data_IF_565027735973
#
_entry.id   IF_565027735973
#
_cell.length_a   1.000
_cell.length_b   1.000
_cell.length_c   1.000
_cell.angle_alpha   90.00
_cell.angle_beta   90.00
_cell.angle_gamma   90.00
#
_symmetry.space_group_name_H-M   'P 1'
#
loop_
_entity.id
_entity.type
_entity.pdbx_description
1 polymer ?
#
# COMPACT_ATOMS: atom_id res chain seq x y z
N UNK A 1 -3.21 -11.24 -15.03
CA UNK A 1 -2.37 -11.74 -16.41
C UNK A 1 -1.35 -10.93 -17.01
N UNK A 2 -0.24 -10.96 -17.18
CA UNK A 2 0.72 -10.28 -18.12
C UNK A 2 -0.43 -9.61 -19.40
N UNK A 3 -0.22 -8.51 -20.02
CA UNK A 3 -0.99 -8.59 -21.50
C UNK A 3 -0.53 -9.12 -22.49
N UNK A 4 -0.75 -10.26 -22.97
CA UNK A 4 -0.08 -10.46 -23.91
C UNK A 4 -0.07 -10.21 -25.29
N UNK A 5 1.08 -10.42 -25.99
CA UNK A 5 1.45 -9.48 -27.24
C UNK A 5 0.92 -9.17 -28.45
N UNK A 6 -0.61 -10.27 -28.27
CA UNK A 6 -2.01 -9.75 -29.28
C UNK A 6 -2.48 -9.00 -29.01
N UNK A 7 -3.18 -8.45 -27.26
CA UNK A 7 -3.63 -7.68 -26.68
C UNK A 7 -3.21 -6.56 -27.17
N UNK A 8 -1.47 -6.19 -26.47
CA UNK A 8 -1.13 -4.69 -26.60
C UNK A 8 -0.88 -4.46 -28.49
N UNK A 9 -0.72 -5.12 -29.03
CA UNK A 9 -1.15 -5.51 -30.46
C UNK A 9 -2.23 -4.76 -31.01
N UNK A 10 -3.71 -5.30 -30.42
CA UNK A 10 -4.48 -4.12 -30.96
C UNK A 10 -4.73 -3.06 -30.67
N UNK A 11 -3.88 -2.49 -29.68
CA UNK A 11 -4.01 -0.89 -28.98
C UNK A 11 -3.10 -0.03 -30.03
N UNK A 12 -2.24 -0.90 -30.54
CA UNK A 12 -1.12 -0.16 -31.41
C UNK A 12 -1.70 0.62 -33.04
N UNK A 13 -0.99 1.67 -33.07
CA UNK A 13 -1.57 2.28 -34.68
C UNK A 13 -0.99 1.34 -35.99
N UNK A 14 -0.67 0.30 -35.38
CA UNK A 14 -0.34 -0.83 -36.52
C UNK A 14 0.36 -0.20 -38.10
N UNK A 15 1.02 1.33 -37.55
CA UNK A 15 1.87 1.43 -38.83
C UNK A 15 3.29 0.70 -39.49
N UNK A 16 3.56 0.38 -38.41
CA UNK A 16 4.44 -0.52 -38.38
C UNK A 16 5.87 0.22 -39.31
N UNK A 17 6.22 1.44 -38.76
CA UNK A 17 7.22 3.06 -39.43
C UNK A 17 8.15 2.34 -38.85
N UNK A 18 8.90 1.45 -37.84
CA UNK A 18 10.35 1.25 -37.33
C UNK A 18 10.66 2.27 -36.88
N UNK A 19 10.08 3.37 -36.29
CA UNK A 19 10.31 4.63 -35.42
C UNK A 19 11.14 4.17 -33.87
N UNK A 20 9.99 3.31 -33.15
CA UNK A 20 10.85 2.18 -32.50
C UNK A 20 11.94 1.66 -31.94
N UNK A 21 12.41 1.69 -32.96
CA UNK A 21 13.73 0.51 -33.50
C UNK A 21 13.01 -0.84 -33.64
N UNK A 22 11.89 -1.69 -34.27
CA UNK A 22 11.86 -2.86 -33.81
C UNK A 22 10.78 -3.02 -35.41
N UNK A 23 11.32 -4.38 -36.36
CA UNK A 23 10.91 -4.21 -37.76
C UNK A 23 9.60 -4.16 -37.90
N UNK A 24 8.42 -4.44 -37.16
CA UNK A 24 6.76 -4.88 -36.50
C UNK A 24 6.33 -4.22 -35.38
N UNK A 25 5.08 -3.35 -35.96
CA UNK A 25 4.33 -3.73 -34.40
C UNK A 25 3.90 -4.34 -33.91
N UNK A 26 3.52 -5.76 -34.15
CA UNK A 26 3.64 -7.04 -33.74
C UNK A 26 5.55 -7.74 -32.69
N UNK A 27 5.84 -6.87 -33.36
CA UNK A 27 7.47 -7.37 -32.61
C UNK A 27 7.23 -6.36 -31.60
N UNK A 28 7.32 -5.27 -31.51
CA UNK A 28 7.01 -4.47 -30.58
C UNK A 28 5.95 -4.93 -29.20
N UNK A 29 5.25 -5.07 -29.71
CA UNK A 29 3.67 -5.98 -28.67
C UNK A 29 4.42 -7.00 -27.78
N UNK A 30 5.51 -7.92 -29.07
CA UNK A 30 5.86 -9.00 -28.24
C UNK A 30 7.07 -8.51 -27.03
N UNK A 31 7.74 -7.56 -27.45
CA UNK A 31 8.92 -6.92 -26.68
C UNK A 31 8.03 -6.20 -25.43
N UNK A 32 7.42 -5.48 -25.85
CA UNK A 32 6.52 -5.02 -24.15
C UNK A 32 6.12 -6.22 -23.41
N UNK A 33 5.38 -6.87 -23.89
CA UNK A 33 4.83 -8.17 -23.15
C UNK A 33 5.47 -9.21 -22.14
N UNK A 34 7.20 -8.69 -22.71
CA UNK A 34 8.30 -9.72 -22.33
C UNK A 34 9.35 -8.77 -21.70
N UNK A 35 8.48 -7.56 -21.03
CA UNK A 35 9.26 -6.32 -20.45
C UNK A 35 10.52 -5.79 -21.02
N UNK A 36 10.45 -6.07 -21.96
CA UNK A 36 11.87 -5.51 -22.83
C UNK A 36 11.94 -4.62 -23.62
N UNK A 37 11.05 -3.49 -23.62
CA UNK A 37 10.58 -2.19 -24.07
C UNK A 37 9.65 -1.79 -23.54
N UNK A 38 9.44 -0.12 -23.47
CA UNK A 38 8.76 0.55 -23.01
C UNK A 38 7.27 0.80 -24.16
N UNK A 39 6.04 1.31 -23.46
CA UNK A 39 5.17 2.03 -24.34
C UNK A 39 5.64 3.17 -25.22
N UNK A 40 6.41 3.82 -24.00
CA UNK A 40 6.93 5.22 -24.38
C UNK A 40 7.69 5.38 -25.32
N UNK A 41 8.43 4.34 -26.29
CA UNK A 41 9.35 3.86 -26.96
C UNK A 41 8.35 4.00 -28.34
N UNK A 42 7.18 4.33 -28.69
CA UNK A 42 6.41 4.26 -29.74
C UNK A 42 5.79 5.90 -29.40
N UNK A 43 6.00 6.64 -30.69
CA UNK A 43 6.26 8.03 -30.75
C UNK A 43 4.35 8.01 -31.11
N UNK A 44 3.82 7.05 -31.68
CA UNK A 44 2.38 7.19 -32.49
C UNK A 44 1.15 6.77 -31.50
N UNK A 45 1.48 6.19 -30.38
CA UNK A 45 0.49 5.19 -29.29
C UNK A 45 -0.19 6.55 -28.94
N UNK A 46 -1.30 6.48 -29.11
CA UNK A 46 -2.87 7.71 -28.60
C UNK A 46 -1.92 7.35 -27.69
N UNK A 47 -3.31 8.58 -26.30
CA UNK A 47 -2.79 8.74 -24.79
C UNK A 47 -3.93 7.79 -24.52
N UNK A 48 -5.19 7.31 -25.26
CA UNK A 48 -5.89 6.64 -24.35
C UNK A 48 -5.51 5.11 -24.94
N UNK A 49 -4.87 4.92 -25.80
CA UNK A 49 -3.90 3.81 -26.54
C UNK A 49 -3.58 3.72 -25.06
N UNK A 50 -2.30 4.40 -24.67
CA UNK A 50 -1.41 3.98 -23.59
C UNK A 50 -1.81 3.92 -22.37
N UNK A 51 -2.77 4.65 -21.84
CA UNK A 51 -4.20 4.59 -20.67
C UNK A 51 -4.33 3.03 -20.55
N UNK A 52 -4.85 2.30 -21.24
CA UNK A 52 -5.93 1.12 -21.43
C UNK A 52 -4.65 0.32 -21.20
N UNK A 53 -3.29 0.36 -22.12
CA UNK A 53 -1.95 -0.35 -21.48
C UNK A 53 -1.31 -0.48 -20.21
N UNK A 54 -1.60 0.44 -19.90
CA UNK A 54 -0.81 1.13 -18.40
C UNK A 54 -2.02 0.14 -17.14
N UNK A 55 -3.28 0.58 -17.42
CA UNK A 55 -4.34 -0.13 -16.56
C UNK A 55 -4.02 -1.80 -16.58
N UNK A 56 -4.07 -2.23 -17.99
CA UNK A 56 -4.24 -4.09 -18.13
C UNK A 56 -2.72 -4.54 -18.13
N UNK A 57 -1.78 -3.74 -18.26
CA UNK A 57 -0.48 -4.01 -17.40
C UNK A 57 0.32 -4.04 -16.47
N UNK A 58 -1.02 -3.09 -15.61
CA UNK A 58 -0.44 -3.02 -14.08
C UNK A 58 -0.06 -4.67 -13.35
N UNK A 59 0.80 -4.52 -12.25
CA UNK A 59 0.48 -5.54 -11.53
C UNK A 59 -1.29 -5.81 -10.87
N UNK A 60 -1.24 -7.40 -10.71
CA UNK A 60 -2.34 -7.96 -9.75
C UNK A 60 -2.92 -6.84 -8.66
N UNK A 61 -2.05 -6.93 -7.59
CA UNK A 61 -1.78 -6.15 -6.46
C UNK A 61 -0.73 -4.62 -7.32
N UNK A 62 -1.16 -3.62 -6.43
CA UNK A 62 -0.53 -2.43 -6.51
C UNK A 62 0.61 -2.47 -5.46
N UNK A 63 1.78 -2.44 -5.56
CA UNK A 63 3.02 -1.42 -4.62
C UNK A 63 2.34 -0.70 -3.67
N UNK A 64 2.37 -0.98 -2.16
CA UNK A 64 2.50 0.06 -1.31
C UNK A 64 3.55 0.07 -0.15
N UNK A 65 4.20 1.51 -0.20
CA UNK A 65 5.10 1.90 0.58
C UNK A 65 4.72 2.56 2.23
N UNK A 66 5.12 1.92 3.10
CA UNK A 66 5.00 2.54 4.39
C UNK A 66 5.45 2.56 5.37
N UNK A 67 5.88 3.46 6.09
CA UNK A 67 6.71 4.48 6.52
C UNK A 67 7.79 5.38 6.28
N UNK A 68 8.56 5.70 6.90
CA UNK A 68 9.80 7.20 6.43
C UNK A 68 10.82 6.41 5.38
N UNK A 69 11.43 7.17 4.70
CA UNK A 69 12.34 6.42 3.66
C UNK A 69 13.29 5.68 4.21
N UNK A 70 13.76 6.27 5.21
CA UNK A 70 14.78 5.32 6.10
C UNK A 70 14.54 4.05 6.74
N UNK A 71 13.34 3.66 6.89
CA UNK A 71 12.81 2.46 7.24
C UNK A 71 11.64 2.14 6.47
N UNK A 72 11.87 2.19 5.16
CA UNK A 72 10.30 2.15 4.33
C UNK A 72 10.07 0.45 4.13
N UNK A 73 8.59 0.43 4.26
CA UNK A 73 8.74 -0.80 3.90
C UNK A 73 7.02 -1.03 2.90
N UNK A 74 7.73 -2.42 2.08
CA UNK A 74 7.10 -2.12 0.80
C UNK A 74 6.13 -3.62 0.90
N UNK A 75 5.02 -3.35 0.91
CA UNK A 75 3.78 -4.93 0.40
C UNK A 75 3.27 -4.66 -0.82
N UNK A 76 2.81 -5.47 -0.88
CA UNK A 76 1.63 -6.36 -2.73
C UNK A 76 2.25 -6.70 -3.74
N UNK A 77 2.30 -6.32 -4.70
CA UNK A 77 3.09 -6.47 -5.99
C UNK A 77 3.31 -7.79 -5.90
N UNK A 78 2.60 -9.07 -5.64
CA UNK A 78 2.62 -10.49 -5.78
C UNK A 78 2.07 -10.29 -7.28
N UNK A 79 2.38 -11.77 -7.57
CA UNK A 79 1.94 -12.54 -8.96
C UNK A 79 1.25 -13.38 -9.38
N UNK A 80 1.48 -14.40 -7.64
CA UNK A 80 1.12 -15.64 -7.48
C UNK A 80 0.45 -16.18 -6.36
N UNK A 81 -0.64 -17.22 -6.56
CA UNK A 81 -1.09 -17.82 -5.48
C UNK A 81 -0.30 -18.49 -4.48
N UNK A 82 1.02 -19.70 -5.43
CA UNK A 82 1.36 -20.36 -5.01
C UNK A 82 3.08 -20.26 -5.28
N UNK A 83 3.92 -20.23 -4.07
CA UNK A 83 5.38 -20.17 -4.08
C UNK A 83 6.16 -20.83 -5.02
N UNK A 84 5.66 -22.07 -5.02
CA UNK A 84 6.11 -23.16 -6.20
C UNK A 84 6.09 -22.62 -7.87
N UNK A 85 4.95 -21.65 -8.22
CA UNK A 85 5.05 -20.98 -9.24
C UNK A 85 5.66 -19.95 -9.68
N UNK A 86 6.32 -18.85 -8.55
CA UNK A 86 6.91 -18.07 -8.67
C UNK A 86 7.46 -17.89 -7.35
N UNK A 87 8.33 -16.89 -6.74
CA UNK A 87 8.81 -16.79 -5.44
C UNK A 87 7.75 -15.48 -4.78
N UNK A 88 7.14 -15.31 -3.95
CA UNK A 88 7.12 -14.47 -3.24
C UNK A 88 8.03 -12.97 -2.97
N UNK A 89 7.48 -11.94 -3.93
CA UNK A 89 8.43 -10.96 -3.92
C UNK A 89 8.58 -10.16 -2.30
N UNK A 90 7.92 -9.53 -1.72
CA UNK A 90 7.34 -8.84 -0.39
C UNK A 90 7.20 -9.76 0.49
N UNK A 91 7.80 -9.64 1.80
CA UNK A 91 7.51 -10.49 3.18
C UNK A 91 6.35 -9.67 3.65
N UNK A 92 5.60 -10.36 4.57
CA UNK A 92 4.42 -9.94 5.16
C UNK A 92 5.32 -9.02 6.81
N UNK A 93 4.74 -7.84 6.51
CA UNK A 93 5.25 -6.36 7.65
C UNK A 93 4.28 -7.03 8.68
N UNK A 94 4.92 -6.96 9.76
CA UNK A 94 4.55 -7.54 11.31
C UNK A 94 4.69 -6.57 11.95
N UNK A 95 3.30 -5.97 12.47
CA UNK A 95 3.38 -4.71 13.69
C UNK A 95 3.02 -5.47 15.06
N UNK A 96 3.51 -4.72 15.82
CA UNK A 96 2.98 -4.67 17.60
C UNK A 96 1.88 -3.60 17.66
N UNK A 97 0.92 -4.21 18.26
CA UNK A 97 0.01 -3.43 18.99
C UNK A 97 0.15 -2.67 20.19
N UNK A 98 -0.02 -1.08 20.32
CA UNK A 98 0.46 -0.49 21.26
C UNK A 98 -1.19 0.07 21.61
N UNK A 99 -1.36 0.72 22.74
CA UNK A 99 -2.84 1.27 23.06
C UNK A 99 -2.44 3.02 23.62
N UNK A 100 -2.94 3.56 23.00
CA UNK A 100 -2.65 5.04 23.48
C UNK A 100 -3.46 5.43 24.79
N UNK A 101 -3.99 4.90 25.66
CA UNK A 101 -4.39 4.38 26.91
C UNK A 101 -3.11 3.77 27.85
N UNK A 102 -1.78 3.82 27.38
CA UNK A 102 -0.73 3.64 27.90
C UNK A 102 0.07 4.79 28.11
N UNK A 103 0.79 5.06 29.75
CA UNK A 103 1.52 6.55 29.71
C UNK A 103 2.72 6.53 28.70
N UNK A 104 3.00 8.06 28.81
CA UNK A 104 4.13 8.12 28.16
C UNK A 104 5.27 7.61 28.46
N UNK A 105 5.72 6.98 29.58
CA UNK A 105 7.02 6.59 29.74
C UNK A 105 6.91 4.75 29.48
N UNK A 106 5.76 3.88 29.60
CA UNK A 106 5.28 2.93 29.51
C UNK A 106 5.17 2.65 27.47
N UNK A 107 4.81 3.94 27.11
CA UNK A 107 5.19 3.84 25.51
C UNK A 107 6.71 4.05 25.35
N UNK A 108 7.14 4.73 25.48
CA UNK A 108 8.60 4.67 25.13
C UNK A 108 9.57 3.23 25.66
N UNK A 109 8.82 2.74 26.44
CA UNK A 109 9.32 1.19 27.26
C UNK A 109 9.06 0.59 25.89
N UNK A 110 7.82 0.03 25.23
CA UNK A 110 7.49 -0.31 24.16
C UNK A 110 8.43 -0.23 22.99
N UNK A 111 8.80 0.95 22.72
CA UNK A 111 9.79 1.34 21.52
C UNK A 111 10.79 0.87 21.77
N UNK A 112 11.41 0.91 23.19
CA UNK A 112 12.80 0.28 22.96
C UNK A 112 12.99 -1.26 23.13
N UNK A 113 11.62 -1.83 23.83
CA UNK A 113 11.45 -3.22 23.90
C UNK A 113 11.59 -3.59 22.26
N UNK A 114 10.59 -2.73 20.96
CA UNK A 114 10.23 -3.42 20.23
C UNK A 114 11.81 -3.35 19.06
N UNK A 115 12.50 -2.13 19.96
CA UNK A 115 14.23 -2.00 18.73
C UNK A 115 14.93 -3.40 19.41
N UNK A 116 14.68 -3.34 20.45
CA UNK A 116 15.76 -4.64 21.09
C UNK A 116 15.15 -6.39 20.43
N UNK A 117 14.12 -6.00 20.44
CA UNK A 117 13.35 -7.48 19.69
C UNK A 117 13.47 -7.78 18.28
N UNK A 118 14.89 -8.47 18.05
CA UNK A 118 15.91 -9.41 17.15
C UNK A 118 16.07 -10.18 17.54
N UNK A 119 16.35 -11.19 16.70
CA UNK A 119 16.49 -12.81 16.04
C UNK A 119 17.62 -13.19 15.33
N UNK A 120 18.46 -13.50 15.56
CA UNK A 120 19.63 -13.47 14.77
C UNK A 120 19.26 -15.31 14.41
N UNK A 121 18.60 -15.58 13.00
CA UNK A 121 18.62 -17.13 13.02
C UNK A 121 18.84 -17.35 11.51
N UNK A 122 19.52 -17.95 11.51
CA UNK A 122 20.62 -18.79 10.16
C UNK A 122 21.57 -17.24 9.50
N UNK A 123 22.19 -16.29 10.44
CA UNK A 123 22.51 -15.51 9.84
C UNK A 123 21.67 -14.54 8.98
N UNK A 124 20.16 -14.42 9.06
CA UNK A 124 19.25 -13.31 9.03
C UNK A 124 19.08 -13.06 10.65
N UNK A 125 18.58 -11.43 10.04
CA UNK A 125 17.90 -10.93 11.67
C UNK A 125 16.50 -10.92 11.79
N UNK A 126 15.83 -11.27 12.45
CA UNK A 126 14.59 -11.32 12.33
C UNK A 126 13.51 -10.46 12.92
N UNK A 127 13.00 -9.36 12.85
CA UNK A 127 12.59 -8.57 13.81
C UNK A 127 10.78 -8.29 13.13
N UNK A 128 10.35 -7.46 14.67
CA UNK A 128 8.65 -6.69 13.43
C UNK A 128 9.15 -5.56 13.15
N UNK A 129 8.26 -5.22 12.05
CA UNK A 129 8.56 -4.18 11.17
C UNK A 129 8.04 -2.86 11.55
N UNK A 130 6.94 -3.19 12.12
CA UNK A 130 6.03 -1.53 12.46
C UNK A 130 5.10 -1.75 13.52
N UNK A 131 5.03 -1.03 14.27
CA UNK A 131 4.16 -0.75 15.47
C UNK A 131 2.41 0.32 15.28
N UNK A 132 1.55 -0.66 15.35
CA UNK A 132 0.36 -0.31 15.43
C UNK A 132 -0.23 -0.01 16.85
N UNK A 133 -0.73 1.75 16.47
CA UNK A 133 -1.17 2.75 17.56
C UNK A 133 -2.91 2.27 17.92
N UNK A 134 -3.58 1.66 18.60
CA UNK A 134 -5.31 2.05 19.07
C UNK A 134 -5.02 2.83 19.85
N UNK A 135 -6.54 3.79 19.21
CA UNK A 135 -7.24 4.87 19.88
C UNK A 135 -8.19 4.62 21.05
N UNK A 136 -7.75 3.32 21.96
CA UNK A 136 -8.82 2.98 23.26
C UNK A 136 -9.54 4.44 23.71
N UNK A 137 -8.38 5.16 24.18
CA UNK A 137 -8.93 6.37 24.98
C UNK A 137 -10.26 7.30 24.10
N UNK A 138 -10.43 7.04 23.29
CA UNK A 138 -11.88 7.66 21.84
C UNK A 138 -11.11 9.14 22.18
N UNK A 139 -9.82 9.41 22.27
CA UNK A 139 -9.95 11.01 22.35
C UNK A 139 -8.62 12.01 21.33
N UNK A 140 -9.13 12.31 20.53
CA UNK A 140 -8.28 12.47 19.02
C UNK A 140 -6.61 13.61 19.85
N UNK A 141 -6.67 13.70 21.03
CA UNK A 141 -5.18 14.51 21.57
C UNK A 141 -4.07 14.03 22.18
N UNK A 142 -5.17 12.69 23.05
CA UNK A 142 -4.28 11.36 23.58
C UNK A 142 -3.66 10.44 22.09
N UNK A 143 -4.28 10.48 21.15
CA UNK A 143 -4.54 9.70 20.06
C UNK A 143 -2.78 10.24 19.89
N UNK A 144 -2.78 11.39 19.53
CA UNK A 144 -2.19 12.23 18.91
C UNK A 144 -0.62 12.65 19.42
N UNK A 145 -0.67 12.50 20.64
CA UNK A 145 0.75 12.47 21.41
C UNK A 145 1.12 11.31 21.69
N UNK A 146 0.01 10.52 21.82
CA UNK A 146 1.06 8.89 21.81
C UNK A 146 1.57 8.77 20.26
N UNK A 147 1.15 8.93 19.10
CA UNK A 147 1.58 8.94 18.20
C UNK A 147 3.08 9.54 17.77
N UNK A 148 3.25 10.95 18.12
CA UNK A 148 3.68 11.57 18.09
C UNK A 148 5.05 10.88 19.24
N UNK A 149 5.21 10.17 20.22
CA UNK A 149 5.72 10.11 20.97
C UNK A 149 6.41 8.58 20.03
N UNK A 150 5.98 7.52 19.79
CA UNK A 150 5.79 6.58 19.10
C UNK A 150 6.80 6.88 17.84
N UNK A 151 6.40 7.87 16.68
CA UNK A 151 7.04 8.61 15.75
C UNK A 151 8.85 8.90 16.39
N UNK A 152 9.09 9.65 17.47
CA UNK A 152 9.76 10.24 17.90
C UNK A 152 10.91 9.21 18.53
N UNK A 153 10.39 8.28 19.22
CA UNK A 153 10.72 7.17 19.71
C UNK A 153 11.54 6.01 18.82
N UNK A 154 10.63 5.49 18.10
CA UNK A 154 11.03 4.56 17.31
C UNK A 154 11.24 4.17 15.90
N UNK A 155 10.75 5.38 15.24
CA UNK A 155 11.00 5.94 13.78
C UNK A 155 10.97 4.81 12.96
N UNK A 156 9.97 4.12 13.25
CA UNK A 156 9.49 3.07 12.36
C UNK A 156 8.38 2.90 11.31
N UNK A 157 7.84 1.99 10.61
CA UNK A 157 6.54 2.13 10.09
C UNK A 157 5.51 2.11 11.29
N UNK A 158 4.15 2.94 11.00
CA UNK A 158 3.19 3.42 12.09
C UNK A 158 1.63 3.03 11.15
N UNK A 159 1.16 2.16 12.42
CA UNK A 159 -0.60 1.99 11.74
C UNK A 159 -1.25 2.67 12.64
N UNK A 160 -2.05 3.78 12.52
CA UNK A 160 -2.79 3.97 13.19
C UNK A 160 -4.28 3.80 13.32
N UNK A 161 -4.61 3.25 14.23
CA UNK A 161 -6.00 2.54 14.03
C UNK A 161 -7.18 3.24 15.04
N UNK A 162 -8.20 3.76 14.40
CA UNK A 162 -8.97 4.48 15.14
C UNK A 162 -10.63 4.35 14.45
N UNK A 163 -11.73 4.28 14.75
CA UNK A 163 -13.28 5.01 14.91
C UNK A 163 -13.24 5.85 14.08
N UNK A 164 -12.64 7.19 14.79
CA UNK A 164 -12.98 8.63 14.05
C UNK A 164 -11.93 8.81 13.46
N UNK A 165 -12.54 9.37 12.07
CA UNK A 165 -11.15 9.97 10.91
C UNK A 165 -10.68 11.50 10.94
N UNK A 166 -11.41 12.39 12.06
CA UNK A 166 -10.65 13.60 12.71
C UNK A 166 -9.63 13.20 13.72
N UNK A 167 -9.30 11.78 14.48
CA UNK A 167 -8.32 11.24 15.44
C UNK A 167 -7.06 11.02 14.41
N UNK A 168 -7.42 10.38 13.35
CA UNK A 168 -6.30 9.87 12.34
C UNK A 168 -5.85 10.83 11.83
N UNK A 169 -6.61 11.97 11.51
CA UNK A 169 -6.03 13.15 10.51
C UNK A 169 -5.20 14.16 11.44
N UNK A 170 -5.84 14.06 12.62
CA UNK A 170 -4.80 15.10 13.70
C UNK A 170 -3.63 13.88 14.11
N UNK A 171 -3.53 13.11 14.22
CA UNK A 171 -2.11 11.66 14.27
C UNK A 171 -1.50 11.48 13.06
N UNK A 172 -2.32 11.70 11.92
CA UNK A 172 -1.16 11.82 10.46
C UNK A 172 -0.25 13.02 10.71
N UNK A 173 -0.83 14.33 11.01
CA UNK A 173 -0.75 15.62 11.14
C UNK A 173 0.60 15.72 11.73
N UNK A 174 0.95 14.86 12.92
CA UNK A 174 1.90 14.82 14.25
C UNK A 174 2.64 13.98 13.58
N UNK A 175 3.09 13.42 12.55
CA UNK A 175 3.76 12.06 12.37
C UNK A 175 4.04 12.25 10.62
N UNK A 176 4.13 13.69 10.43
CA UNK A 176 4.50 13.65 9.00
C UNK A 176 5.60 13.47 8.44
N UNK A 177 5.57 13.20 7.15
CA UNK A 177 6.82 12.33 6.55
C UNK A 177 6.90 10.82 7.12
N UNK A 178 5.89 10.54 8.08
CA UNK A 178 6.17 8.86 8.44
C UNK A 178 5.20 8.12 7.11
N UNK A 179 4.50 8.72 6.81
CA UNK A 179 3.87 7.96 5.48
C UNK A 179 2.95 6.76 6.38
N UNK A 180 2.41 6.85 7.37
CA UNK A 180 1.64 5.85 8.36
C UNK A 180 0.42 5.31 7.74
N UNK A 181 0.39 3.91 7.79
CA UNK A 181 -1.25 3.30 7.61
C UNK A 181 -2.56 3.73 8.56
N UNK A 182 -3.21 4.41 7.76
CA UNK A 182 -4.80 4.98 8.21
C UNK A 182 -5.80 3.81 8.30
N UNK A 183 -5.59 3.35 9.83
CA UNK A 183 -6.81 2.27 9.62
C UNK A 183 -8.04 2.76 10.16
N UNK A 184 -9.18 3.42 9.33
CA UNK A 184 -10.71 3.43 9.99
C UNK A 184 -10.74 2.12 10.21
N UNK A 185 -11.37 1.61 11.36
CA UNK A 185 -12.63 0.97 11.67
C UNK A 185 -13.75 1.26 11.72
N UNK A 186 -14.24 2.41 11.31
CA UNK A 186 -15.62 2.82 11.18
C UNK A 186 -16.09 2.60 9.47
N UNK A 187 -17.71 2.78 9.51
CA UNK A 187 -18.56 3.19 8.12
C UNK A 187 -17.88 4.16 7.52
N UNK A 188 -16.86 4.56 7.69
CA UNK A 188 -16.65 5.98 6.64
C UNK A 188 -16.77 5.57 5.21
N UNK A 189 -17.09 6.66 5.04
CA UNK A 189 -17.53 7.16 3.56
C UNK A 189 -16.35 6.89 2.60
N UNK A 190 -15.85 6.76 1.64
CA UNK A 190 -14.95 6.97 0.47
C UNK A 190 -14.80 8.12 0.45
N UNK A 191 -15.44 9.40 0.60
CA UNK A 191 -15.62 10.88 0.47
C UNK A 191 -14.02 11.01 1.74
N UNK A 192 -14.78 10.96 2.76
CA UNK A 192 -13.81 10.66 3.84
C UNK A 192 -12.36 10.33 3.70
N UNK A 193 -12.82 9.12 3.89
CA UNK A 193 -11.33 8.21 3.47
C UNK A 193 -10.17 9.07 2.25
N UNK A 194 -10.62 9.56 1.30
CA UNK A 194 -10.22 9.74 0.56
C UNK A 194 -9.91 11.58 0.97
N UNK A 195 -10.68 12.23 1.43
CA UNK A 195 -10.17 13.35 2.22
C UNK A 195 -8.94 13.14 3.08
N UNK A 196 -9.32 11.72 3.96
CA UNK A 196 -7.78 11.54 5.20
C UNK A 196 -6.46 11.34 3.97
N UNK A 197 -7.10 10.42 3.17
CA UNK A 197 -5.48 9.78 2.05
C UNK A 197 -4.55 11.01 1.43
N UNK A 198 -5.38 12.11 1.23
CA UNK A 198 -5.14 13.25 -0.14
C UNK A 198 -3.94 13.90 1.66
N UNK A 199 -4.80 14.32 2.36
CA UNK A 199 -4.15 15.48 3.34
C UNK A 199 -2.93 14.56 4.05
N UNK A 200 -2.92 13.28 4.30
CA UNK A 200 -2.06 12.79 4.46
C UNK A 200 -0.79 12.19 3.72
N UNK A 201 -1.25 12.38 2.20
CA UNK A 201 -0.05 11.74 1.39
C UNK A 201 0.04 10.20 2.10
N UNK A 202 -1.34 9.56 2.13
CA UNK A 202 -0.93 8.04 3.47
C UNK A 202 -1.91 7.22 2.58
N UNK A 203 -0.90 5.26 2.79
CA UNK A 203 -2.12 4.17 2.65
C UNK A 203 -2.97 4.74 3.69
N UNK A 204 -4.33 4.16 3.02
CA UNK A 204 -5.31 4.19 4.19
C UNK A 204 -5.99 2.57 3.74
N UNK A 205 -6.53 1.79 4.99
CA UNK A 205 -7.07 0.67 5.11
C UNK A 205 -8.76 0.88 4.95
N UNK A 206 -8.76 -0.23 4.44
CA UNK A 206 -10.44 0.12 4.28
C UNK A 206 -10.76 -1.13 4.96
N UNK A 207 -11.77 -1.42 5.95
CA UNK A 207 -12.70 -2.44 6.79
C UNK A 207 -14.11 -2.73 6.41
N UNK A 208 -14.07 -3.81 5.97
CA UNK A 208 -15.61 -4.66 5.65
C UNK A 208 -16.01 -5.97 5.29
N UNK A 209 -16.80 -6.33 4.90
CA UNK A 209 -17.23 -7.34 4.04
C UNK A 209 -16.41 -7.14 2.69
N UNK A 210 -16.24 -8.26 2.27
CA UNK A 210 -15.54 -8.53 0.46
C UNK A 210 -16.70 -7.24 -0.35
N UNK A 211 -18.21 -7.21 -0.56
CA UNK A 211 -18.66 -6.59 -1.31
C UNK A 211 -18.20 -4.92 -0.96
N UNK A 212 -18.28 -4.73 0.14
CA UNK A 212 -18.32 -3.57 0.92
C UNK A 212 -17.29 -2.57 0.77
N UNK A 213 -16.39 -3.90 0.60
CA UNK A 213 -14.89 -3.58 0.58
C UNK A 213 -14.94 -2.87 -0.78
N UNK A 214 -14.91 -4.07 -1.64
CA UNK A 214 -15.04 -3.76 -3.02
C UNK A 214 -15.31 -2.30 -3.82
N UNK A 215 -16.71 -2.24 -3.13
CA UNK A 215 -17.38 -0.99 -3.48
C UNK A 215 -16.35 0.18 -3.00
N UNK A 216 -16.08 0.02 -2.08
CA UNK A 216 -15.85 1.51 -1.49
C UNK A 216 -14.16 1.65 -1.69
N UNK A 217 -13.70 0.50 -2.17
CA UNK A 217 -12.50 0.78 -3.31
C UNK A 217 -12.25 1.34 -4.52
N UNK A 218 -13.18 0.83 -5.03
CA UNK A 218 -13.46 1.40 -6.84
C UNK A 218 -13.89 2.93 -6.63
N UNK A 219 -14.70 3.10 -5.71
CA UNK A 219 -14.99 4.33 -5.22
C UNK A 219 -13.55 5.46 -5.21
N UNK A 220 -12.93 5.21 -4.36
CA UNK A 220 -11.22 5.65 -4.15
C UNK A 220 -10.95 5.99 -5.52
N UNK A 221 -10.60 4.70 -6.20
CA UNK A 221 -10.12 4.78 -7.35
C UNK A 221 -10.29 5.72 -7.89
N UNK A 222 -11.80 6.11 -8.25
CA UNK A 222 -12.24 7.31 -8.64
C UNK A 222 -12.03 8.63 -8.10
N UNK A 223 -11.32 8.47 -7.07
CA UNK A 223 -10.87 9.99 -6.24
C UNK A 223 -9.61 9.69 -6.11
N UNK A 224 -8.89 9.37 -7.29
CA UNK A 224 -7.64 8.66 -7.50
C UNK A 224 -6.45 8.83 -6.09
N UNK A 225 -6.93 7.82 -5.31
CA UNK A 225 -6.75 7.33 -4.33
C UNK A 225 -6.25 5.99 -4.07
N UNK A 226 -5.46 5.75 -4.80
CA UNK A 226 -4.69 4.05 -5.46
C UNK A 226 -3.82 3.57 -4.13
N UNK A 227 -3.09 4.16 -2.96
CA UNK A 227 -2.47 3.49 -2.24
C UNK A 227 -3.54 2.84 -0.94
N UNK A 228 -4.52 1.93 -1.24
CA UNK A 228 -5.48 0.94 -0.54
C UNK A 228 -4.70 -0.39 0.27
N UNK A 229 -5.28 -0.42 1.51
CA UNK A 229 -5.01 -1.85 2.32
C UNK A 229 -6.56 -2.31 2.07
N UNK A 230 -6.47 -3.38 2.41
CA UNK A 230 -8.20 -4.57 2.61
C UNK A 230 -7.97 -5.31 3.93
N UNK A 231 -8.92 -4.58 4.95
CA UNK A 231 -9.19 -6.02 5.89
C UNK A 231 -10.80 -6.54 5.49
N UNK A 232 -11.00 -7.67 5.55
CA UNK A 232 -11.98 -8.08 5.11
C UNK A 232 -12.66 -8.42 6.22
N UNK A 233 -12.49 -7.80 7.65
CA UNK A 233 -13.03 -8.21 8.63
C UNK A 233 -12.58 -9.40 9.51
N UNK A 234 -13.35 -9.98 10.81
CA UNK A 234 -12.98 -11.16 11.03
C UNK A 234 -13.28 -12.21 10.14
N UNK A 235 -12.14 -13.23 9.55
CA UNK A 235 -12.90 -14.54 8.85
C UNK A 235 -12.92 -15.47 9.94
N UNK A 236 -14.29 -15.65 10.60
CA UNK A 236 -14.76 -16.76 11.50
C UNK A 236 -13.91 -18.02 10.48
N UNK A 237 -12.85 -18.85 11.24
CA UNK A 237 -12.70 -19.65 10.65
C UNK A 237 -13.41 -20.89 11.28
N UNK A 238 -14.69 -21.08 11.83
CA UNK A 238 -15.41 -21.75 12.52
C UNK A 238 -16.85 -22.73 11.87
N UNK A 239 -17.28 -22.39 10.61
CA UNK A 239 -18.06 -22.85 9.80
C UNK A 239 -17.45 -23.70 8.89
#
# INVERSE_FOLDING_TARGET
MALTGLDIYKQLPKTNCKECGLPTCLAFAMKVAGGQAGLEDCPHLSDDARGTLDEASAPPQRLVKIGPDSAMIEIGQETVLYRHDERFHHPTAVALVVSDTTDEGALKKACEDFKSLQFLRVGETIHPDMIALTNDSGSPETFKSAAATIHNAAGVGLVLISEKVDALSSAAGAVSGARPVLYCTSDASADELAGLAKRASAPVCVAGDIESVAQKVEALGKKEVKDVLISPGRVSTTD
#
